data_IF_225226393000
#
_entry.id   IF_225226393000
#
_cell.length_a   1.000
_cell.length_b   1.000
_cell.length_c   1.000
_cell.angle_alpha   90.00
_cell.angle_beta   90.00
_cell.angle_gamma   90.00
#
_symmetry.space_group_name_H-M   'P 1'
#
loop_
_entity.id
_entity.type
_entity.pdbx_description
1 polymer ?
#
# COMPACT_ATOMS: atom_id res chain seq x y z
N UNK A 1 8.21 13.23 21.58
CA UNK A 1 9.07 11.98 22.56
C UNK A 1 10.35 12.20 22.21
N UNK A 2 11.16 11.53 21.31
CA UNK A 2 12.64 11.38 20.76
C UNK A 2 12.90 12.65 20.64
N UNK A 3 12.44 13.84 19.54
CA UNK A 3 12.82 14.50 19.66
C UNK A 3 13.12 15.92 20.48
N UNK A 4 12.27 16.04 21.78
CA UNK A 4 12.40 15.89 23.07
C UNK A 4 13.48 15.90 23.77
N UNK A 5 13.51 14.71 23.94
CA UNK A 5 14.68 13.87 24.37
C UNK A 5 16.04 14.30 23.76
N UNK A 6 16.14 13.95 22.16
CA UNK A 6 17.37 14.57 21.84
C UNK A 6 17.98 15.64 22.13
N UNK A 7 17.23 17.17 22.20
CA UNK A 7 17.01 18.34 22.52
C UNK A 7 17.44 18.43 23.59
N UNK A 8 16.93 17.36 24.54
CA UNK A 8 17.52 17.53 26.25
C UNK A 8 19.09 17.09 26.31
N UNK A 9 19.36 16.23 25.35
CA UNK A 9 20.97 15.30 25.83
C UNK A 9 21.82 16.00 25.01
N UNK A 10 21.45 16.61 23.88
CA UNK A 10 22.15 16.98 22.91
C UNK A 10 22.01 18.49 22.68
N UNK A 11 21.98 19.26 23.41
CA UNK A 11 21.58 21.13 23.23
C UNK A 11 22.15 21.87 22.17
N UNK A 12 23.74 21.13 21.80
CA UNK A 12 24.49 21.42 20.76
C UNK A 12 24.30 21.28 19.65
N UNK A 13 23.51 20.29 19.36
CA UNK A 13 22.57 19.61 17.55
C UNK A 13 22.08 20.68 17.14
N UNK A 14 22.03 20.98 16.20
CA UNK A 14 21.62 21.93 14.94
C UNK A 14 20.68 21.49 13.81
N UNK A 15 20.26 19.74 14.34
CA UNK A 15 19.59 19.12 13.77
C UNK A 15 18.06 19.57 13.77
N UNK A 16 17.79 19.83 12.37
CA UNK A 16 16.07 20.13 12.18
C UNK A 16 15.62 18.61 11.42
N UNK A 17 14.89 18.39 12.65
CA UNK A 17 13.70 16.86 12.66
C UNK A 17 12.06 17.93 12.29
N UNK A 18 11.89 16.71 11.32
CA UNK A 18 10.71 16.89 10.25
C UNK A 18 9.96 15.57 10.71
N UNK A 19 8.58 15.64 11.35
CA UNK A 19 8.21 14.40 11.56
C UNK A 19 6.74 14.01 10.53
N UNK A 20 6.94 13.04 9.42
CA UNK A 20 5.83 12.96 8.35
C UNK A 20 5.43 11.75 8.78
N UNK A 21 4.10 11.69 8.90
CA UNK A 21 2.76 10.35 8.95
C UNK A 21 2.52 10.06 7.55
N UNK A 22 2.88 9.41 6.70
CA UNK A 22 2.75 8.82 5.70
C UNK A 22 0.86 8.46 5.31
N UNK A 23 0.17 8.02 6.65
CA UNK A 23 -1.06 6.96 6.90
C UNK A 23 -1.12 5.80 6.00
N UNK A 24 0.04 5.15 5.65
CA UNK A 24 0.51 3.85 4.81
C UNK A 24 0.97 3.43 5.34
N UNK A 25 1.79 2.43 4.77
CA UNK A 25 3.43 1.59 4.96
C UNK A 25 3.38 0.75 4.05
N UNK A 26 4.93 0.13 4.51
CA UNK A 26 5.35 -0.58 2.83
C UNK A 26 5.96 -0.20 2.21
N UNK A 27 5.60 -0.27 0.68
CA UNK A 27 7.01 0.10 -0.23
C UNK A 27 6.31 1.31 -0.85
N UNK A 28 4.90 1.80 -0.48
CA UNK A 28 4.20 3.04 -0.98
C UNK A 28 4.92 4.24 -0.55
N UNK A 29 5.27 4.30 0.82
CA UNK A 29 5.81 5.38 1.37
C UNK A 29 7.68 5.25 1.09
N UNK A 30 8.09 3.70 1.32
CA UNK A 30 9.37 3.56 0.96
C UNK A 30 10.00 4.26 -0.33
N UNK A 31 9.03 4.01 -1.22
CA UNK A 31 9.79 4.77 -2.51
C UNK A 31 9.43 5.83 -2.31
N UNK A 32 8.36 6.73 -1.80
CA UNK A 32 9.06 8.14 -2.10
C UNK A 32 9.58 8.63 -0.90
N UNK A 33 10.32 7.78 0.29
CA UNK A 33 11.02 8.61 0.93
C UNK A 33 12.61 8.30 -0.09
N UNK A 34 12.75 7.50 -0.57
CA UNK A 34 13.88 7.29 -1.64
C UNK A 34 13.87 8.43 -2.42
N UNK A 35 12.88 9.06 -3.39
CA UNK A 35 12.62 10.06 -4.15
C UNK A 35 12.84 11.51 -3.61
N UNK A 36 12.53 11.09 -2.45
CA UNK A 36 12.83 12.70 -1.24
C UNK A 36 14.42 12.52 -1.39
N UNK A 37 15.28 11.25 -0.70
CA UNK A 37 16.44 11.57 -0.83
C UNK A 37 17.39 12.30 -2.17
N UNK A 38 16.86 11.12 -3.32
CA UNK A 38 16.94 11.63 -4.22
C UNK A 38 17.31 13.05 -4.97
N UNK A 39 16.09 14.03 -4.65
CA UNK A 39 15.74 15.62 -4.60
C UNK A 39 16.72 16.29 -3.83
N UNK A 40 16.72 15.48 -2.34
CA UNK A 40 17.33 16.58 -1.63
C UNK A 40 19.21 16.35 -1.73
N UNK A 41 19.53 15.63 -2.83
CA UNK A 41 21.14 15.36 -3.11
C UNK A 41 20.85 15.97 -3.99
N UNK A 42 19.91 16.24 -4.94
CA UNK A 42 19.79 17.39 -6.36
C UNK A 42 19.58 18.84 -5.91
N UNK A 43 19.76 18.66 -4.57
CA UNK A 43 19.67 20.57 -3.88
C UNK A 43 18.37 20.99 -3.64
N UNK A 44 16.69 20.29 -4.29
CA UNK A 44 16.13 20.35 -3.68
C UNK A 44 15.34 21.56 -2.39
N UNK A 45 15.05 22.14 -2.39
CA UNK A 45 14.40 22.57 -1.08
C UNK A 45 13.49 21.92 -0.21
N UNK A 46 13.97 21.73 1.16
CA UNK A 46 13.01 20.66 1.75
C UNK A 46 12.05 20.91 2.17
N UNK A 47 11.22 22.24 2.30
CA UNK A 47 9.82 22.08 2.53
C UNK A 47 8.89 22.02 1.40
N UNK A 48 9.85 22.11 0.05
CA UNK A 48 9.24 21.85 -1.45
C UNK A 48 8.62 20.40 -1.33
N UNK A 49 9.84 19.63 -0.93
CA UNK A 49 9.96 18.48 -0.75
C UNK A 49 9.11 17.53 0.08
N UNK A 50 8.94 18.05 1.46
CA UNK A 50 8.01 17.62 2.39
C UNK A 50 6.34 17.76 1.34
N UNK A 51 6.11 19.04 1.14
CA UNK A 51 4.75 19.05 0.42
C UNK A 51 4.36 18.41 -0.70
N UNK A 52 5.41 18.24 -1.10
CA UNK A 52 5.47 16.66 -2.28
C UNK A 52 5.07 15.26 -1.69
N UNK A 53 5.67 15.33 -0.82
CA UNK A 53 5.75 13.88 -0.35
C UNK A 53 4.11 13.72 0.44
N UNK A 54 3.57 14.59 1.22
CA UNK A 54 2.51 14.64 1.88
C UNK A 54 1.33 14.73 1.12
N UNK A 55 1.57 15.65 -0.04
CA UNK A 55 0.64 15.23 -1.62
C UNK A 55 0.22 14.49 -2.25
N UNK A 56 1.43 13.44 -2.19
CA UNK A 56 1.78 12.39 -2.98
C UNK A 56 0.57 10.64 -1.96
N UNK A 57 1.25 11.25 -0.86
CA UNK A 57 0.44 10.34 0.13
C UNK A 57 -0.55 10.38 0.34
N UNK A 58 -1.26 11.67 0.16
CA UNK A 58 -3.04 11.39 -0.01
C UNK A 58 -4.01 10.97 -0.76
N UNK A 59 -2.87 10.74 -2.16
CA UNK A 59 -3.48 10.08 -3.40
C UNK A 59 -3.31 8.84 -3.24
N UNK A 60 -2.24 8.27 -2.88
CA UNK A 60 -1.52 6.94 -2.51
C UNK A 60 -2.86 5.89 -1.92
N UNK A 61 -3.15 5.03 -3.10
CA UNK A 61 -4.34 3.37 -2.80
C UNK A 61 -3.36 2.47 -2.29
N UNK A 62 -3.87 1.50 -1.43
CA UNK A 62 -4.19 0.41 -1.46
C UNK A 62 -4.63 -1.09 -1.89
N UNK A 63 -5.10 -2.09 -2.53
CA UNK A 63 -5.83 -2.79 -2.53
C UNK A 63 -4.92 -4.23 -2.43
N UNK A 64 -5.63 -4.82 -1.29
CA UNK A 64 -5.10 -6.17 -1.10
C UNK A 64 -6.12 -7.32 -1.51
N UNK A 65 -5.17 -8.50 -2.03
CA UNK A 65 -6.40 -9.72 -2.39
C UNK A 65 -5.58 -10.55 -1.66
N UNK A 66 -6.41 -11.04 -0.45
CA UNK A 66 -5.66 -12.38 0.37
C UNK A 66 -6.74 -13.73 0.02
N UNK A 67 -5.78 -14.45 -0.24
CA UNK A 67 -6.12 -15.72 -0.41
C UNK A 67 -6.28 -16.89 0.77
N UNK A 68 -6.16 -16.29 2.17
CA UNK A 68 -6.57 -16.33 3.01
C UNK A 68 -6.94 -15.70 4.01
N UNK A 69 -7.64 -15.60 5.09
CA UNK A 69 -7.84 -15.12 5.89
C UNK A 69 -7.45 -15.52 7.45
N UNK A 70 -7.14 -16.33 7.73
CA UNK A 70 -6.79 -16.89 9.14
C UNK A 70 -5.69 -16.33 9.61
N UNK A 71 -4.64 -15.55 9.02
CA UNK A 71 -3.68 -14.68 9.65
C UNK A 71 -4.38 -13.26 10.10
N UNK A 72 -4.91 -12.67 8.98
CA UNK A 72 -5.52 -11.44 9.29
C UNK A 72 -6.80 -11.23 10.43
N UNK A 73 -7.33 -12.71 10.39
CA UNK A 73 -7.93 -13.25 11.29
C UNK A 73 -7.37 -12.20 13.15
N UNK A 74 -6.08 -13.62 12.94
CA UNK A 74 -5.39 -13.45 14.56
C UNK A 74 -4.95 -12.35 14.73
N UNK A 75 -4.46 -11.53 13.61
CA UNK A 75 -3.42 -10.44 14.12
C UNK A 75 -5.21 -9.31 14.39
N UNK A 76 -5.91 -9.42 14.15
CA UNK A 76 -7.22 -8.26 14.35
C UNK A 76 -7.23 -7.15 13.27
N UNK A 77 -6.81 -7.41 11.87
CA UNK A 77 -6.88 -6.79 10.56
C UNK A 77 -7.92 -6.75 10.09
N UNK A 78 -8.86 -7.67 10.51
CA UNK A 78 -10.39 -7.85 9.95
C UNK A 78 -10.94 -8.40 10.83
N UNK A 79 -12.22 -7.87 10.96
CA UNK A 79 -13.13 -8.24 12.05
C UNK A 79 -13.87 -9.32 12.00
N UNK A 80 -14.16 -10.09 12.93
CA UNK A 80 -14.51 -11.71 13.22
C UNK A 80 -15.55 -11.72 12.18
N UNK A 81 -16.56 -10.98 11.94
CA UNK A 81 -17.63 -11.13 10.94
C UNK A 81 -17.41 -11.35 9.63
N UNK A 82 -16.00 -10.53 9.24
CA UNK A 82 -15.51 -10.57 7.93
C UNK A 82 -14.94 -11.59 7.68
N UNK A 83 -14.55 -12.36 8.87
CA UNK A 83 -13.59 -13.62 8.57
C UNK A 83 -14.39 -14.79 8.80
N UNK A 84 -15.51 -14.61 9.47
CA UNK A 84 -16.74 -16.06 9.34
C UNK A 84 -16.94 -16.66 8.16
N UNK A 85 -17.02 -15.37 7.43
CA UNK A 85 -17.84 -15.60 5.68
C UNK A 85 -16.72 -16.22 4.71
N UNK A 86 -15.21 -15.43 4.70
CA UNK A 86 -14.38 -15.61 4.38
C UNK A 86 -13.98 -17.71 3.96
N UNK A 87 -14.22 -17.91 4.94
CA UNK A 87 -13.88 -19.42 5.46
C UNK A 87 -15.20 -20.58 4.68
N UNK A 88 -16.16 -20.10 4.80
CA UNK A 88 -17.22 -21.04 4.40
C UNK A 88 -18.02 -21.73 3.01
N UNK A 89 -17.34 -20.73 2.04
CA UNK A 89 -17.73 -21.10 0.36
C UNK A 89 -16.85 -20.48 -0.47
N UNK A 90 -15.30 -20.30 -0.39
CA UNK A 90 -14.82 -19.70 -1.28
C UNK A 90 -14.56 -18.37 -1.76
N UNK A 91 -15.29 -17.54 -0.57
CA UNK A 91 -15.09 -16.08 -0.82
C UNK A 91 -14.07 -15.47 -0.22
N UNK A 92 -13.47 -14.53 -1.07
CA UNK A 92 -12.21 -13.71 -1.13
C UNK A 92 -12.52 -12.09 -0.98
N UNK A 93 -11.99 -11.58 0.12
CA UNK A 93 -12.17 -10.66 -0.09
C UNK A 93 -11.43 -9.19 -0.59
N UNK A 94 -11.68 -8.39 -1.28
CA UNK A 94 -11.32 -7.28 -1.90
C UNK A 94 -11.06 -6.36 -0.33
N UNK A 95 -9.89 -5.76 0.08
CA UNK A 95 -9.55 -5.03 0.95
C UNK A 95 -8.42 -3.98 0.89
N UNK A 96 -9.35 -2.72 1.14
CA UNK A 96 -8.37 -1.08 0.71
C UNK A 96 -7.80 -1.08 2.28
N UNK A 97 -6.55 -0.14 2.04
CA UNK A 97 -6.01 0.52 3.52
C UNK A 97 -6.35 2.42 3.05
N UNK A 98 -6.93 2.65 4.05
CA UNK A 98 -7.40 4.05 4.13
C UNK A 98 -7.69 4.62 5.52
N UNK A 99 -6.46 5.84 5.45
CA UNK A 99 -6.34 6.06 6.66
C UNK A 99 -5.89 5.45 7.51
N UNK A 100 -4.96 4.54 7.08
CA UNK A 100 -4.02 3.24 8.21
C UNK A 100 -5.11 2.26 8.17
N UNK A 101 -6.60 2.66 7.93
CA UNK A 101 -7.51 0.93 8.26
C UNK A 101 -7.87 0.65 7.27
N UNK A 102 -7.64 -1.02 7.52
CA UNK A 102 -8.74 -2.03 6.53
C UNK A 102 -9.61 -2.00 6.38
N UNK A 103 -10.17 -1.42 5.27
CA UNK A 103 -11.78 -1.57 4.75
C UNK A 103 -12.03 -3.16 3.68
N UNK A 104 -13.13 -3.62 3.67
CA UNK A 104 -13.76 -4.82 2.62
C UNK A 104 -14.43 -3.84 1.82
N UNK A 105 -13.86 -3.67 0.57
CA UNK A 105 -14.62 -2.99 -0.56
C UNK A 105 -15.64 -3.68 -1.47
N UNK A 106 -14.93 -4.98 -1.84
CA UNK A 106 -16.02 -5.98 -2.51
C UNK A 106 -15.64 -7.65 -1.64
N UNK A 107 -16.34 -8.72 -2.03
CA UNK A 107 -16.22 -10.03 -1.79
C UNK A 107 -16.28 -10.45 -3.07
N UNK A 108 -15.37 -11.62 -3.40
CA UNK A 108 -15.99 -12.39 -4.99
C UNK A 108 -15.85 -13.75 -4.51
N UNK A 109 -16.32 -14.55 -5.41
CA UNK A 109 -16.38 -16.42 -5.27
C UNK A 109 -15.08 -16.17 -6.21
N UNK A 110 -14.02 -17.36 -5.71
CA UNK A 110 -13.28 -18.26 -6.11
C UNK A 110 -11.90 -17.50 -6.40
N UNK A 111 -10.77 -17.67 -6.39
CA UNK A 111 -9.61 -17.56 -6.47
C UNK A 111 -9.32 -16.58 -7.89
N UNK A 112 -9.99 -17.46 -8.72
CA UNK A 112 -9.70 -16.61 -10.33
C UNK A 112 -10.76 -15.45 -10.45
N UNK A 113 -11.23 -14.69 -9.52
CA UNK A 113 -11.69 -13.34 -9.44
C UNK A 113 -11.12 -12.63 -8.60
N UNK A 114 -10.30 -13.41 -7.91
CA UNK A 114 -9.34 -12.27 -6.87
C UNK A 114 -8.81 -11.24 -7.81
N UNK A 115 -8.28 -11.32 -8.61
CA UNK A 115 -6.73 -10.26 -9.84
C UNK A 115 -7.64 -9.16 -10.52
N UNK A 116 -9.12 -10.11 -11.12
CA UNK A 116 -9.61 -8.97 -12.00
C UNK A 116 -10.74 -7.99 -11.36
N UNK A 117 -10.79 -7.99 -9.60
CA UNK A 117 -11.83 -7.46 -9.29
C UNK A 117 -10.67 -6.30 -8.48
N UNK A 118 -9.68 -6.83 -8.01
CA UNK A 118 -8.56 -5.82 -7.41
C UNK A 118 -8.60 -4.65 -8.62
N UNK A 119 -8.17 -5.46 -10.45
CA UNK A 119 -7.49 -4.42 -11.36
C UNK A 119 -8.80 -3.56 -11.59
N UNK A 120 -10.17 -4.00 -11.49
CA UNK A 120 -11.15 -3.20 -11.56
C UNK A 120 -11.70 -2.25 -10.67
N UNK A 121 -11.27 -2.77 -9.47
CA UNK A 121 -11.54 -1.25 -8.22
C UNK A 121 -10.06 -0.15 -8.26
N UNK A 122 -9.39 -0.94 -8.62
CA UNK A 122 -7.74 0.42 -9.18
C UNK A 122 -8.80 1.09 -10.38
N UNK A 123 -9.04 0.48 -11.41
CA UNK A 123 -9.39 1.18 -12.74
C UNK A 123 -10.87 2.24 -12.45
N UNK A 124 -11.26 1.91 -11.63
CA UNK A 124 -12.23 2.95 -11.32
C UNK A 124 -11.81 4.00 -10.47
N UNK A 125 -10.97 3.70 -9.28
CA UNK A 125 -10.41 4.74 -8.31
C UNK A 125 -9.78 5.90 -8.90
N UNK A 126 -9.06 5.76 -10.22
CA UNK A 126 -7.91 6.37 -10.61
C UNK A 126 -8.12 6.67 -12.24
N UNK A 127 -9.81 6.54 -12.57
CA UNK A 127 -9.99 7.26 -13.43
C UNK A 127 -9.97 8.72 -13.56
N UNK A 128 -9.74 8.73 -14.81
CA UNK A 128 -8.50 10.64 -14.89
C UNK A 128 -7.68 11.30 -14.55
N UNK A 129 -6.92 10.36 -13.83
CA UNK A 129 -5.72 10.10 -13.28
C UNK A 129 -4.80 10.17 -14.01
N UNK A 130 -3.57 11.27 -14.36
CA UNK A 130 -2.83 11.97 -15.60
C UNK A 130 -1.71 11.02 -15.70
N UNK A 131 -1.32 11.13 -13.98
CA UNK A 131 0.28 11.04 -13.80
C UNK A 131 -0.22 9.18 -12.60
N UNK A 132 -1.04 8.25 -13.82
CA UNK A 132 -1.44 7.47 -12.60
C UNK A 132 -0.09 6.31 -12.89
N UNK A 133 0.56 5.60 -11.64
CA UNK A 133 1.43 5.07 -11.45
C UNK A 133 1.15 4.17 -10.38
N UNK A 134 1.54 2.82 -10.68
CA UNK A 134 1.44 1.66 -9.98
C UNK A 134 2.59 0.59 -9.37
N UNK A 135 2.50 -0.07 -8.12
CA UNK A 135 3.38 -1.13 -7.93
C UNK A 135 2.65 -2.25 -7.53
N UNK A 136 3.22 -3.48 -7.40
CA UNK A 136 3.15 -4.54 -6.90
C UNK A 136 3.76 -5.07 -5.89
N UNK A 137 3.08 -5.70 -4.84
CA UNK A 137 3.53 -6.47 -3.71
C UNK A 137 2.84 -7.45 -3.73
N UNK A 138 4.07 -8.61 -3.16
CA UNK A 138 3.34 -9.85 -3.16
C UNK A 138 3.80 -10.96 -2.28
N UNK A 139 3.61 -12.08 -1.70
CA UNK A 139 4.20 -13.04 -0.34
C UNK A 139 4.84 -13.90 -1.50
N UNK A 140 5.16 -13.85 -2.60
CA UNK A 140 5.82 -14.86 -3.77
C UNK A 140 5.22 -16.05 -3.85
N UNK A 141 3.55 -16.01 -3.83
CA UNK A 141 2.82 -16.66 -4.76
C UNK A 141 2.32 -16.50 -6.42
N UNK A 142 1.60 -17.44 -7.24
CA UNK A 142 1.52 -17.42 -8.65
C UNK A 142 0.91 -16.33 -8.68
N UNK A 143 -0.25 -16.14 -8.34
CA UNK A 143 -1.11 -15.06 -8.51
C UNK A 143 -0.64 -13.78 -9.02
N UNK A 144 1.01 -13.34 -8.44
CA UNK A 144 1.70 -12.23 -8.70
C UNK A 144 1.78 -11.61 -9.97
N UNK A 145 2.11 -12.93 -11.11
CA UNK A 145 2.20 -13.33 -12.22
C UNK A 145 0.70 -12.55 -13.50
N UNK A 146 -0.40 -13.36 -12.85
CA UNK A 146 -1.85 -13.01 -12.78
C UNK A 146 -2.21 -11.67 -12.75
N UNK A 147 -1.35 -11.10 -11.51
CA UNK A 147 -1.79 -9.31 -11.85
C UNK A 147 -1.01 -8.57 -12.14
N UNK A 148 0.56 -8.73 -12.30
CA UNK A 148 1.09 -8.29 -13.18
C UNK A 148 0.43 -7.61 -14.63
N UNK A 149 0.54 -9.70 -15.03
CA UNK A 149 -0.73 -9.67 -16.50
C UNK A 149 -1.16 -8.30 -16.96
N UNK A 150 -2.39 -8.69 -15.71
CA UNK A 150 -3.88 -8.18 -16.06
C UNK A 150 -3.80 -6.60 -15.50
N UNK A 151 -2.86 -6.17 -14.89
CA UNK A 151 -2.29 -4.36 -14.92
C UNK A 151 -2.01 -3.74 -16.29
N UNK A 152 -0.97 -4.80 -16.73
CA UNK A 152 -0.39 -4.14 -17.93
C UNK A 152 -1.38 -4.45 -18.97
N UNK A 153 -2.08 -4.72 -19.16
CA UNK A 153 -3.42 -4.83 -19.83
C UNK A 153 -4.29 -3.75 -19.46
N UNK A 154 -4.57 -3.98 -18.25
CA UNK A 154 -5.42 -2.82 -18.42
C UNK A 154 -5.09 -1.44 -18.02
N UNK A 155 -3.53 -0.69 -17.78
CA UNK A 155 -3.26 0.51 -17.72
C UNK A 155 -2.20 0.43 -18.52
N UNK A 156 -1.97 -0.44 -19.61
CA UNK A 156 -1.00 -0.27 -20.59
C UNK A 156 0.51 0.26 -20.24
N UNK A 157 0.85 -0.28 -19.09
CA UNK A 157 2.56 -0.32 -18.59
C UNK A 157 2.85 -0.98 -17.59
N UNK A 158 3.99 -0.88 -17.03
CA UNK A 158 4.61 -1.71 -16.24
C UNK A 158 4.66 -1.40 -15.10
N UNK A 159 4.43 -1.85 -14.12
CA UNK A 159 4.49 -1.04 -12.47
C UNK A 159 5.65 -0.46 -12.71
N UNK A 160 5.90 0.41 -11.83
CA UNK A 160 7.02 0.82 -11.47
C UNK A 160 8.08 -0.17 -10.18
N UNK A 161 7.54 -1.26 -9.93
CA UNK A 161 8.47 -1.91 -9.03
C UNK A 161 7.42 -2.90 -8.69
N UNK A 162 8.51 -4.42 -8.25
CA UNK A 162 7.37 -5.51 -8.19
C UNK A 162 8.31 -5.75 -6.81
N UNK A 163 7.77 -5.93 -5.92
CA UNK A 163 8.01 -6.09 -4.54
C UNK A 163 7.77 -7.22 -3.45
N UNK A 164 8.53 -8.03 -2.45
CA UNK A 164 8.24 -8.82 -1.74
C UNK A 164 7.79 -7.73 -0.59
N UNK A 165 6.42 -8.79 -0.04
CA UNK A 165 5.40 -8.13 1.17
C UNK A 165 6.45 -8.49 2.57
N UNK A 166 7.42 -7.09 2.96
CA UNK A 166 8.03 -8.09 4.44
C UNK A 166 7.07 -8.04 5.22
N UNK A 167 7.96 -9.03 6.38
CA UNK A 167 7.62 -9.71 7.39
C UNK A 167 6.86 -9.16 7.95
N UNK A 168 6.72 -7.77 8.82
CA UNK A 168 5.57 -7.17 9.58
C UNK A 168 4.58 -7.18 8.59
N UNK A 169 4.10 -6.83 7.54
CA UNK A 169 2.77 -6.83 6.60
C UNK A 169 2.53 -8.35 6.22
N UNK A 170 3.24 -9.15 6.16
CA UNK A 170 2.99 -10.69 5.80
C UNK A 170 3.03 -11.28 7.55
N UNK A 171 3.23 -10.73 8.50
CA UNK A 171 2.75 -11.60 9.85
C UNK A 171 1.20 -11.23 9.93
N UNK A 172 0.75 -10.03 9.81
CA UNK A 172 -0.20 -9.19 9.36
C UNK A 172 -1.28 -10.11 8.23
N UNK A 173 -0.54 -9.86 7.16
CA UNK A 173 -2.30 -10.59 5.94
C UNK A 173 -1.96 -11.72 5.70
N UNK A 174 -0.93 -12.56 6.20
CA UNK A 174 -0.95 -13.99 5.35
C UNK A 174 0.29 -14.25 4.54
N UNK A 175 0.58 -15.11 4.28
CA UNK A 175 1.56 -15.92 3.31
C UNK A 175 0.69 -15.91 2.01
N UNK A 176 0.12 -15.88 1.64
CA UNK A 176 -0.96 -15.78 0.52
C UNK A 176 -1.65 -14.63 -0.26
N UNK A 177 -0.97 -13.67 -0.07
CA UNK A 177 -1.53 -12.32 -0.38
C UNK A 177 -0.73 -11.57 -1.77
N UNK A 178 -1.73 -10.67 -2.32
CA UNK A 178 -0.87 -10.10 -3.24
C UNK A 178 -1.64 -8.47 -3.04
N UNK A 179 -0.90 -7.73 -3.42
CA UNK A 179 -1.16 -6.01 -3.08
C UNK A 179 -1.26 -5.50 -4.58
N UNK A 180 -1.62 -4.54 -5.00
CA UNK A 180 -2.02 -3.40 -5.80
C UNK A 180 -1.81 -2.09 -5.14
N UNK A 181 -0.83 -0.88 -5.48
CA UNK A 181 -0.48 0.28 -4.56
C UNK A 181 -0.74 0.68 -6.17
N UNK A 182 -1.08 2.07 -6.06
CA UNK A 182 -1.82 2.95 -6.79
C UNK A 182 -1.63 4.42 -7.02
N UNK A 183 -1.40 5.24 -7.65
CA UNK A 183 -1.67 6.96 -7.40
C UNK A 183 -3.37 6.72 -7.68
N UNK A 184 -4.35 7.21 -6.70
CA UNK A 184 -5.73 7.90 -7.12
C UNK A 184 -6.11 9.37 -6.62
N UNK A 185 -6.84 9.56 -6.87
CA UNK A 185 -7.30 10.99 -6.75
C UNK A 185 -7.14 11.33 -4.73
N UNK A 186 -7.09 12.61 -4.46
CA UNK A 186 -6.72 12.79 -3.45
C UNK A 186 -8.04 12.64 -2.81
N UNK A 187 -7.70 12.61 -0.88
CA UNK A 187 -8.75 12.35 -0.26
C UNK A 187 -9.15 13.07 0.22
#
# INVERSE_FOLDING_TARGET
>A
MAQGMLREERPEHHLRIHLLDPHTYSMPFGWYVCEMARKLQNGAEISHVIQEFETQMDKMEIVLGPYSLKQMKKSGRISAAAAVMGELMGIRPIITLIDGKTKVEAKVRGDDKVVPAMVELAKKRSEGVEDFDYMIGHTNIPQKDDLIRACRKAFGKDPLITFPLGGVVSANTGPDTIALVYVGHAR
#
